data_IF_513638060781
#
_entry.id   IF_513638060781
#
_cell.length_a   1.000
_cell.length_b   1.000
_cell.length_c   1.000
_cell.angle_alpha   90.00
_cell.angle_beta   90.00
_cell.angle_gamma   90.00
#
_symmetry.space_group_name_H-M   'P 1'
#
loop_
_entity.id
_entity.type
_entity.pdbx_description
1 polymer ?
#
# COMPACT_ATOMS: atom_id res chain seq x y z
N UNK A 1 -5.98 -15.81 -18.28
CA UNK A 1 -6.37 -16.70 -17.57
C UNK A 1 -5.06 -17.43 -16.94
N UNK A 2 -4.70 -17.99 -17.74
CA UNK A 2 -3.34 -18.66 -17.47
C UNK A 2 -2.45 -18.15 -16.42
N UNK A 3 -2.45 -16.60 -16.15
CA UNK A 3 -1.82 -15.97 -14.89
C UNK A 3 -2.47 -16.40 -13.74
N UNK A 4 -3.96 -16.14 -13.49
CA UNK A 4 -4.88 -16.50 -12.96
C UNK A 4 -4.45 -17.99 -12.23
N UNK A 5 -4.52 -18.79 -13.51
CA UNK A 5 -3.96 -20.43 -13.02
C UNK A 5 -2.87 -20.87 -12.55
N UNK A 6 -1.88 -20.07 -12.74
CA UNK A 6 -0.83 -20.74 -12.25
C UNK A 6 -0.42 -20.43 -10.92
N UNK A 7 -0.58 -18.76 -10.54
CA UNK A 7 -0.64 -18.10 -9.37
C UNK A 7 -1.45 -18.21 -8.19
N UNK A 8 -3.01 -18.41 -8.68
CA UNK A 8 -4.12 -18.84 -7.67
C UNK A 8 -4.08 -20.11 -7.94
N UNK A 9 -4.17 -21.35 -8.30
CA UNK A 9 -4.85 -22.59 -8.64
C UNK A 9 -3.44 -23.36 -8.41
N UNK A 10 -2.09 -23.61 -9.26
CA UNK A 10 -0.99 -24.08 -9.40
C UNK A 10 -0.28 -23.84 -8.07
N UNK A 11 -0.24 -22.42 -7.68
CA UNK A 11 0.58 -21.85 -6.49
C UNK A 11 2.08 -22.14 -6.68
N UNK A 12 2.22 -21.59 -8.17
CA UNK A 12 3.67 -21.61 -9.14
C UNK A 12 3.83 -20.24 -8.91
N UNK A 13 5.06 -19.94 -8.06
CA UNK A 13 5.86 -18.52 -7.86
C UNK A 13 7.07 -18.95 -8.97
N UNK A 14 7.13 -17.91 -9.81
CA UNK A 14 8.36 -17.85 -10.25
C UNK A 14 9.41 -17.25 -9.39
N UNK A 15 10.39 -18.08 -10.17
CA UNK A 15 11.90 -17.82 -9.05
C UNK A 15 11.85 -15.85 -8.94
N UNK A 16 12.39 -15.02 -7.96
CA UNK A 16 12.76 -13.57 -8.52
C UNK A 16 13.91 -13.74 -8.80
N UNK A 17 13.56 -13.20 -9.99
CA UNK A 17 15.47 -12.92 -10.54
C UNK A 17 15.54 -11.06 -10.18
N UNK A 18 16.84 -11.04 -9.34
CA UNK A 18 17.56 -9.91 -8.71
C UNK A 18 17.22 -9.21 -10.10
N UNK A 19 16.10 -8.32 -10.48
CA UNK A 19 16.03 -7.19 -11.63
C UNK A 19 16.76 -6.33 -11.64
N UNK A 20 17.94 -6.06 -12.15
CA UNK A 20 19.23 -4.86 -11.84
C UNK A 20 18.74 -3.57 -12.32
N UNK A 21 17.06 -3.66 -12.70
CA UNK A 21 16.34 -2.00 -12.59
C UNK A 21 15.58 -2.33 -11.38
N UNK A 22 15.07 -1.20 -10.56
CA UNK A 22 13.45 -1.08 -9.76
C UNK A 22 12.15 -0.95 -11.15
N UNK A 23 11.71 -1.96 -11.22
CA UNK A 23 10.51 -1.78 -11.87
C UNK A 23 9.11 -1.13 -11.56
N UNK A 24 7.92 -0.93 -12.03
CA UNK A 24 6.84 -0.41 -11.60
C UNK A 24 6.27 -1.25 -10.46
N UNK A 25 6.60 -2.40 -10.49
CA UNK A 25 5.86 -3.63 -9.15
C UNK A 25 6.95 -2.62 -7.70
N UNK A 26 8.18 -3.52 -8.12
CA UNK A 26 9.21 -2.99 -7.32
C UNK A 26 8.87 -1.82 -6.64
N UNK A 27 8.69 -0.55 -7.04
CA UNK A 27 8.55 1.13 -6.60
C UNK A 27 7.33 0.93 -6.25
N UNK A 28 5.93 0.06 -6.25
CA UNK A 28 4.64 -0.15 -5.69
C UNK A 28 4.96 -0.62 -4.22
N UNK A 29 5.85 -1.76 -4.52
CA UNK A 29 6.18 -2.55 -2.86
C UNK A 29 7.14 -1.52 -2.04
N UNK A 30 7.98 -0.95 -2.43
CA UNK A 30 8.86 -0.09 -2.02
C UNK A 30 7.88 1.20 -1.07
N UNK A 31 7.02 1.95 -1.89
CA UNK A 31 6.41 2.95 -1.09
C UNK A 31 5.18 2.45 -0.30
N UNK A 32 4.63 1.01 -0.28
CA UNK A 32 4.24 0.57 0.56
C UNK A 32 4.60 0.57 1.72
N UNK A 33 5.53 -0.58 1.53
CA UNK A 33 6.68 -0.62 3.33
C UNK A 33 7.04 0.69 3.77
N UNK A 34 7.23 1.28 2.99
CA UNK A 34 7.57 2.67 3.79
C UNK A 34 6.65 2.99 4.34
N UNK A 35 5.37 3.19 3.84
CA UNK A 35 3.94 3.73 4.29
C UNK A 35 3.51 3.23 5.54
N UNK A 36 3.60 1.62 5.28
CA UNK A 36 3.01 0.87 6.32
C UNK A 36 4.03 0.91 8.18
N UNK A 37 5.56 1.16 7.84
CA UNK A 37 6.77 1.76 8.82
C UNK A 37 6.60 3.09 9.44
N UNK A 38 6.57 3.83 8.63
CA UNK A 38 5.92 5.23 9.17
C UNK A 38 4.30 5.51 9.92
N UNK A 39 3.11 4.22 9.43
CA UNK A 39 2.33 4.90 9.67
C UNK A 39 1.78 4.06 10.98
N UNK A 40 2.45 2.56 11.10
CA UNK A 40 2.44 1.67 12.57
C UNK A 40 3.44 2.54 13.90
N UNK A 41 3.53 3.73 13.63
CA UNK A 41 4.27 4.16 15.01
C UNK A 41 2.96 5.09 15.45
N UNK A 42 1.83 4.98 14.77
CA UNK A 42 0.56 5.80 14.86
C UNK A 42 -0.53 5.39 15.19
N UNK A 43 -0.38 3.72 14.74
CA UNK A 43 -1.55 3.12 15.17
C UNK A 43 -1.83 3.54 16.18
N UNK A 44 -3.62 3.28 16.31
CA UNK A 44 -4.53 3.49 18.15
C UNK A 44 -3.90 5.27 18.44
N UNK A 45 -3.36 5.85 17.54
CA UNK A 45 -3.38 7.54 18.36
C UNK A 45 -4.39 8.11 17.91
N UNK A 46 -4.92 8.78 18.47
CA UNK A 46 -5.61 9.89 18.24
C UNK A 46 -5.32 11.12 18.20
N UNK A 47 -5.88 11.63 16.42
CA UNK A 47 -5.84 12.71 15.78
C UNK A 47 -3.74 12.60 15.68
N UNK A 48 -3.06 12.18 14.78
CA UNK A 48 -1.87 12.00 14.69
C UNK A 48 -1.08 13.22 13.98
N UNK A 49 -1.98 14.36 13.87
CA UNK A 49 -1.03 15.62 13.07
C UNK A 49 -0.28 15.90 14.01
N UNK A 50 0.12 16.22 14.63
CA UNK A 50 1.36 16.61 15.36
C UNK A 50 2.54 15.75 15.25
N UNK A 51 2.26 14.17 15.63
CA UNK A 51 3.31 13.20 15.40
C UNK A 51 3.81 13.47 13.57
N UNK A 52 3.02 13.12 12.68
CA UNK A 52 3.05 12.95 11.25
C UNK A 52 3.68 14.27 11.20
N UNK A 53 3.58 15.31 11.78
CA UNK A 53 4.16 16.72 11.51
C UNK A 53 5.81 16.73 11.96
N UNK A 54 6.01 15.78 13.10
CA UNK A 54 6.70 15.89 13.69
C UNK A 54 8.02 14.83 12.54
N UNK A 55 7.59 13.73 12.26
CA UNK A 55 8.12 12.82 11.07
C UNK A 55 8.50 13.61 9.91
N UNK A 56 8.07 14.74 9.61
CA UNK A 56 8.27 15.48 8.31
C UNK A 56 9.73 16.60 8.92
N UNK A 57 9.68 17.08 10.15
CA UNK A 57 10.70 17.51 10.54
C UNK A 57 12.10 16.72 10.62
N UNK A 58 11.66 15.74 10.93
CA UNK A 58 13.22 14.90 11.45
C UNK A 58 13.39 14.03 10.59
N UNK A 59 14.43 12.90 10.64
CA UNK A 59 14.76 12.18 9.29
C UNK A 59 14.35 10.68 8.85
N UNK A 60 12.89 10.75 9.53
CA UNK A 60 12.22 9.50 9.48
C UNK A 60 11.71 8.68 8.46
N UNK A 61 11.39 9.63 7.69
CA UNK A 61 10.50 9.67 6.20
C UNK A 61 11.75 9.01 5.24
N UNK A 62 12.95 9.47 5.50
CA UNK A 62 14.16 8.71 4.83
C UNK A 62 14.67 7.81 5.45
N UNK A 63 14.20 7.54 6.78
CA UNK A 63 14.75 6.40 7.10
C UNK A 63 13.95 5.09 6.85
N UNK A 64 12.70 5.37 6.61
CA UNK A 64 11.72 4.44 6.65
C UNK A 64 11.79 4.11 4.92
N UNK A 65 11.87 4.88 4.14
CA UNK A 65 12.11 4.80 2.79
C UNK A 65 13.42 3.61 2.48
N UNK A 66 14.68 4.12 3.22
CA UNK A 66 15.99 3.33 3.14
C UNK A 66 15.27 1.69 3.77
N UNK A 67 14.80 1.75 4.92
CA UNK A 67 14.43 0.36 5.19
C UNK A 67 13.79 -0.05 4.34
N UNK A 68 12.56 0.30 3.50
CA UNK A 68 12.05 -0.22 2.84
C UNK A 68 12.42 -1.17 1.48
N UNK A 69 13.51 0.04 1.00
CA UNK A 69 14.59 -0.57 -0.16
C UNK A 69 15.15 -1.59 0.02
N UNK A 70 15.90 -1.46 1.57
CA UNK A 70 16.91 -2.77 2.22
C UNK A 70 16.38 -3.73 2.46
N UNK A 71 14.99 -4.15 2.78
CA UNK A 71 14.30 -5.17 2.87
C UNK A 71 13.54 -5.69 1.25
N UNK A 72 13.05 -4.80 0.80
CA UNK A 72 12.73 -5.58 -0.46
C UNK A 72 13.05 -5.47 -1.65
N UNK A 73 14.11 -4.68 -1.89
CA UNK A 73 14.85 -4.56 -3.54
C UNK A 73 16.13 -5.37 -2.94
N UNK A 74 17.17 -4.89 -1.93
CA UNK A 74 18.48 -5.68 -1.54
C UNK A 74 18.32 -6.76 -0.92
N UNK A 75 17.82 -6.70 0.00
CA UNK A 75 16.89 -8.18 0.80
C UNK A 75 18.29 -7.90 1.88
N UNK A 76 19.24 -7.45 2.06
CA UNK A 76 20.07 -6.88 3.22
C UNK A 76 19.59 -5.36 3.73
N UNK A 77 19.32 -5.81 5.37
CA UNK A 77 19.23 -4.71 6.14
C UNK A 77 20.24 -4.14 6.35
N UNK A 78 21.71 -4.18 6.29
CA UNK A 78 23.11 -4.06 7.08
C UNK A 78 22.96 -2.97 6.10
N UNK A 79 22.58 -2.96 4.37
CA UNK A 79 23.10 -2.20 3.54
C UNK A 79 22.73 -0.32 3.67
N UNK A 80 23.42 0.54 3.43
CA UNK A 80 24.21 1.62 3.69
C UNK A 80 23.53 1.98 2.40
N UNK A 81 23.25 3.54 2.73
CA UNK A 81 23.30 4.78 1.29
C UNK A 81 24.05 4.81 0.37
N UNK A 82 25.63 4.15 0.46
CA UNK A 82 26.73 3.74 0.18
C UNK A 82 26.35 3.15 -0.77
N UNK A 83 25.59 1.60 -0.58
CA UNK A 83 25.41 0.24 -1.50
C UNK A 83 24.55 1.34 -2.68
N UNK A 84 24.19 1.80 -2.90
CA UNK A 84 23.05 2.31 -3.47
C UNK A 84 23.08 2.70 -4.95
N UNK A 85 22.83 1.85 -5.60
CA UNK A 85 23.56 2.47 -7.20
C UNK A 85 22.37 4.01 -7.66
N UNK A 86 22.84 4.67 -8.91
CA UNK A 86 22.35 5.88 -9.22
C UNK A 86 20.90 5.57 -9.33
N UNK A 87 19.98 4.56 -9.96
CA UNK A 87 18.96 4.69 -9.89
C UNK A 87 17.82 4.37 -8.81
N UNK A 88 18.67 3.41 -7.95
CA UNK A 88 17.92 3.32 -6.16
C UNK A 88 18.11 4.60 -5.55
N UNK A 89 19.12 5.64 -5.73
CA UNK A 89 18.65 6.82 -5.74
C UNK A 89 17.61 7.37 -6.30
N UNK A 90 17.57 7.09 -7.08
CA UNK A 90 16.25 8.22 -7.53
C UNK A 90 15.27 7.53 -7.17
N UNK A 91 14.83 6.24 -6.74
CA UNK A 91 13.70 5.63 -6.56
C UNK A 91 13.69 6.05 -5.02
N UNK A 92 14.76 6.22 -4.22
CA UNK A 92 14.65 6.77 -2.97
C UNK A 92 14.03 8.63 -2.82
N UNK A 93 14.92 8.75 -3.50
CA UNK A 93 14.38 10.18 -3.68
C UNK A 93 12.72 10.52 -4.28
N UNK A 94 12.55 9.77 -5.18
CA UNK A 94 11.13 10.45 -5.70
C UNK A 94 10.00 9.61 -4.58
N UNK A 95 10.49 8.54 -3.83
CA UNK A 95 9.47 8.31 -2.65
C UNK A 95 9.26 8.73 -1.59
N UNK A 96 10.60 9.67 -1.07
CA UNK A 96 10.69 10.60 -0.12
C UNK A 96 9.89 11.80 -0.16
N UNK A 97 10.17 12.40 -1.54
CA UNK A 97 9.23 13.39 -2.12
C UNK A 97 7.81 13.35 -2.06
N UNK A 98 7.73 11.71 -2.12
CA UNK A 98 5.74 11.88 -2.34
C UNK A 98 5.16 11.81 -1.08
N UNK A 99 5.89 10.80 -0.05
CA UNK A 99 5.46 11.06 1.16
C UNK A 99 5.39 12.33 1.75
N UNK A 100 6.78 12.99 1.55
CA UNK A 100 6.76 14.45 2.57
C UNK A 100 6.08 15.39 1.23
N UNK A 101 5.46 15.37 0.06
CA UNK A 101 4.45 16.51 -0.43
C UNK A 101 3.68 16.18 -0.68
N UNK A 102 3.54 14.62 -0.67
CA UNK A 102 1.84 14.51 -0.80
C UNK A 102 1.26 13.68 0.14
N UNK A 103 1.33 12.63 0.89
CA UNK A 103 0.11 11.77 1.61
C UNK A 103 1.01 12.14 2.65
N UNK A 104 1.77 12.48 3.45
CA UNK A 104 1.86 12.81 5.07
C UNK A 104 1.72 13.80 5.01
N UNK A 105 1.53 14.84 4.75
CA UNK A 105 1.32 16.36 4.75
C UNK A 105 -0.44 17.15 4.74
N UNK A 106 -0.95 16.05 3.95
CA UNK A 106 -2.40 15.48 3.53
C UNK A 106 -2.79 15.22 4.92
N UNK A 107 -2.58 14.09 5.28
CA UNK A 107 -3.20 13.30 6.45
C UNK A 107 -2.43 14.51 8.15
N UNK A 108 -1.59 15.27 8.08
CA UNK A 108 -1.35 15.92 9.18
C UNK A 108 -2.10 17.00 9.03
N UNK A 109 -2.54 17.46 8.03
CA UNK A 109 -3.77 18.84 7.87
C UNK A 109 -4.97 18.19 7.98
N UNK A 110 -5.31 16.97 8.13
CA UNK A 110 -6.55 16.43 8.13
C UNK A 110 -6.29 15.29 9.41
N UNK A 111 -6.43 15.53 10.73
CA UNK A 111 -5.87 14.43 11.35
C UNK A 111 -7.29 14.35 12.53
N UNK A 112 -8.04 14.36 12.01
CA UNK A 112 -9.65 13.67 12.52
C UNK A 112 -9.88 12.43 12.52
N UNK A 113 -8.94 11.60 12.86
CA UNK A 113 -8.87 9.86 12.54
C UNK A 113 -7.50 9.38 13.30
N UNK A 114 -7.87 8.03 13.28
CA UNK A 114 -6.89 6.98 14.19
C UNK A 114 -7.11 5.91 13.39
N UNK A 115 -5.39 5.78 12.52
CA UNK A 115 -4.93 4.10 11.96
C UNK A 115 -5.73 3.15 13.14
N UNK A 116 -6.24 2.40 12.55
CA UNK A 116 -7.17 1.17 13.15
C UNK A 116 -6.23 0.14 12.72
N UNK A 117 -6.12 0.33 11.18
CA UNK A 117 -5.43 -1.01 10.38
C UNK A 117 -4.26 -0.84 9.31
N UNK A 118 -3.55 -1.60 9.41
CA UNK A 118 -2.40 -1.36 7.96
C UNK A 118 -2.10 -3.19 7.68
N UNK A 119 -2.45 -3.11 6.21
CA UNK A 119 -2.03 -4.70 5.59
C UNK A 119 -3.15 -5.40 6.21
N UNK A 120 -4.44 -4.82 6.31
CA UNK A 120 -5.32 -6.11 6.85
C UNK A 120 -6.29 -6.63 5.92
N UNK A 121 -6.20 -7.96 5.94
CA UNK A 121 -7.02 -8.89 5.47
C UNK A 121 -8.44 -8.35 5.55
N UNK A 122 -9.26 -7.97 5.01
CA UNK A 122 -10.85 -7.73 4.67
C UNK A 122 -11.80 -8.84 4.41
N UNK A 123 -12.65 -9.22 4.55
CA UNK A 123 -13.55 -10.35 3.96
C UNK A 123 -15.33 -10.19 4.30
N UNK A 124 -15.75 -10.00 2.82
CA UNK A 124 -17.07 -10.00 3.31
C UNK A 124 -17.90 -10.88 2.45
N UNK A 125 -18.51 -11.38 2.92
CA UNK A 125 -19.74 -12.50 1.86
C UNK A 125 -20.81 -12.49 2.13
N UNK A 126 -21.78 -12.33 0.88
CA UNK A 126 -22.88 -12.40 1.10
C UNK A 126 -23.36 -14.09 0.26
N UNK A 127 -25.09 -13.86 0.27
CA UNK A 127 -25.71 -14.75 0.03
C UNK A 127 -26.69 -14.60 -1.03
N UNK A 128 -27.07 -14.88 -2.26
CA UNK A 128 -27.62 -14.26 -3.40
C UNK A 128 -28.75 -15.20 -3.94
N UNK A 129 -29.62 -15.49 -4.84
CA UNK A 129 -29.69 -16.62 -5.71
C UNK A 129 -29.66 -15.98 -7.20
N UNK A 130 -29.53 -17.37 -7.77
CA UNK A 130 -29.26 -17.20 -9.10
C UNK A 130 -29.90 -18.30 -9.40
N UNK A 131 -30.83 -17.98 -10.81
CA UNK A 131 -31.45 -19.46 -11.53
C UNK A 131 -32.68 -19.83 -10.59
N UNK A 132 -32.75 -19.46 -9.17
CA UNK A 132 -33.68 -20.28 -7.86
C UNK A 132 -32.75 -20.95 -7.32
N UNK A 133 -31.45 -21.16 -7.19
CA UNK A 133 -30.05 -21.79 -6.74
C UNK A 133 -29.13 -20.79 -5.73
N UNK A 134 -29.74 -20.94 -4.30
CA UNK A 134 -29.23 -20.38 -3.44
C UNK A 134 -27.33 -20.25 -3.78
N UNK A 135 -26.58 -19.06 -3.76
CA UNK A 135 -25.28 -18.84 -3.97
C UNK A 135 -24.89 -18.01 -2.72
N UNK A 136 -23.45 -18.73 -2.49
CA UNK A 136 -22.64 -17.99 -1.40
C UNK A 136 -21.54 -17.37 -2.00
N UNK A 137 -20.96 -15.75 -2.24
CA UNK A 137 -20.08 -14.84 -3.09
C UNK A 137 -19.52 -14.19 -1.58
N UNK A 138 -17.99 -14.53 -1.97
CA UNK A 138 -16.87 -13.88 -1.11
C UNK A 138 -15.94 -13.39 -1.71
N UNK A 139 -15.89 -11.71 -0.97
CA UNK A 139 -15.30 -10.90 -1.88
C UNK A 139 -13.77 -10.69 -0.75
N UNK A 140 -12.60 -10.70 -0.87
CA UNK A 140 -10.79 -10.42 -0.33
C UNK A 140 -10.70 -10.27 -0.58
N UNK A 141 -9.69 -9.12 0.01
CA UNK A 141 -8.76 -8.55 -0.16
C UNK A 141 -7.67 -7.93 0.78
N UNK A 142 -6.67 -7.09 1.04
CA UNK A 142 -5.78 -6.56 1.57
C UNK A 142 -6.28 -5.01 1.49
N UNK A 143 -6.30 -4.29 3.03
CA UNK A 143 -6.72 -2.86 3.27
C UNK A 143 -5.20 -2.20 3.33
N UNK A 144 -4.37 -1.38 2.02
CA UNK A 144 -3.30 -1.04 2.55
C UNK A 144 -3.34 0.28 4.32
N UNK A 145 -4.30 0.53 4.34
CA UNK A 145 -4.65 1.40 6.11
C UNK A 145 -5.82 1.70 5.96
N UNK A 146 -7.07 0.92 7.29
CA UNK A 146 -7.23 1.44 8.07
C UNK A 146 -7.88 2.99 8.92
N UNK A 147 -8.68 3.75 8.82
CA UNK A 147 -8.27 4.66 9.73
C UNK A 147 -10.45 4.39 10.00
N UNK A 148 -9.85 4.60 11.52
CA UNK A 148 -11.35 5.47 12.15
C UNK A 148 -11.67 6.80 12.15
N UNK A 149 -12.60 7.61 11.57
CA UNK A 149 -12.53 9.01 11.70
C UNK A 149 -13.61 9.05 13.10
N UNK A 150 -13.19 10.71 13.13
CA UNK A 150 -14.08 11.23 14.51
C UNK A 150 -15.98 10.98 14.38
N UNK A 151 -16.23 10.72 13.08
CA UNK A 151 -17.92 10.74 12.91
C UNK A 151 -18.15 9.24 13.22
N UNK A 152 -17.24 8.44 13.16
CA UNK A 152 -17.28 6.95 13.66
C UNK A 152 -17.62 6.25 12.55
N UNK A 153 -16.70 7.03 10.80
CA UNK A 153 -17.08 6.47 9.82
C UNK A 153 -15.65 5.48 9.75
N UNK A 154 -15.64 4.36 8.83
CA UNK A 154 -14.33 3.94 8.49
C UNK A 154 -14.01 4.15 7.17
N UNK A 155 -12.67 5.04 7.29
CA UNK A 155 -11.96 5.19 5.75
C UNK A 155 -10.88 4.03 5.17
N UNK A 156 -11.13 3.19 4.17
CA UNK A 156 -10.20 2.39 3.54
C UNK A 156 -8.95 3.18 2.72
N UNK A 157 -7.82 3.37 2.42
CA UNK A 157 -7.17 3.83 2.07
C UNK A 157 -6.19 2.88 1.25
N UNK A 158 -5.84 3.00 0.25
CA UNK A 158 -5.28 2.34 -0.65
C UNK A 158 -4.16 3.17 -1.53
N UNK A 159 -3.08 2.82 -1.83
CA UNK A 159 -1.76 3.48 -2.60
C UNK A 159 -1.49 3.16 -3.68
N UNK A 160 -1.72 4.05 -4.43
CA UNK A 160 -1.15 3.08 -6.21
C UNK A 160 -0.43 4.76 -6.58
N UNK A 161 0.75 3.97 -7.32
CA UNK A 161 1.94 4.42 -8.04
C UNK A 161 1.73 4.79 -9.39
N UNK A 162 0.40 4.33 -9.65
CA UNK A 162 0.16 4.42 -11.47
C UNK A 162 -1.40 5.41 -12.04
N UNK A 163 -1.62 5.93 -13.16
CA UNK A 163 -2.70 6.34 -13.19
C UNK A 163 -3.95 5.60 -12.93
N UNK A 164 -4.94 5.85 -11.41
CA UNK A 164 -5.83 4.71 -11.15
C UNK A 164 -6.87 5.05 -12.35
N UNK A 165 -7.46 4.46 -12.91
CA UNK A 165 -9.39 4.43 -13.21
C UNK A 165 -9.95 4.50 -12.48
N UNK A 166 -10.69 6.12 -12.49
CA UNK A 166 -11.70 6.24 -11.65
C UNK A 166 -13.33 6.32 -11.83
N UNK A 167 -13.15 5.88 -13.34
CA UNK A 167 -14.25 5.94 -13.55
C UNK A 167 -15.01 4.72 -13.90
N UNK A 168 -15.82 3.74 -13.99
CA UNK A 168 -16.69 2.73 -14.23
C UNK A 168 -18.17 2.78 -15.02
N UNK A 169 -18.58 2.10 -15.86
CA UNK A 169 -19.50 2.38 -16.82
C UNK A 169 -20.85 1.96 -15.99
N UNK A 170 -20.45 0.90 -15.08
CA UNK A 170 -21.36 0.67 -13.96
C UNK A 170 -21.18 -0.95 -13.40
N UNK A 171 -21.65 -1.19 -12.80
CA UNK A 171 -21.29 -2.51 -11.39
C UNK A 171 -20.92 -3.67 -12.50
N UNK A 172 -21.89 -3.30 -13.67
CA UNK A 172 -21.52 -5.21 -14.80
C UNK A 172 -20.02 -4.89 -15.35
N UNK A 173 -19.40 -3.30 -15.71
CA UNK A 173 -17.94 -3.37 -16.01
C UNK A 173 -17.24 -3.78 -15.30
N UNK A 174 -17.16 -3.70 -14.05
CA UNK A 174 -16.58 -4.31 -12.93
C UNK A 174 -15.98 -5.67 -12.68
N UNK A 175 -17.12 -6.84 -13.91
CA UNK A 175 -17.01 -7.66 -13.72
C UNK A 175 -16.37 -8.63 -15.30
N UNK A 176 -16.40 -7.86 -16.50
CA UNK A 176 -15.81 -7.51 -17.69
C UNK A 176 -14.51 -7.57 -18.01
N UNK A 177 -13.50 -6.86 -17.43
CA UNK A 177 -12.11 -7.43 -17.69
C UNK A 177 -11.70 -6.15 -18.29
N UNK A 178 -12.22 -5.09 -19.35
CA UNK A 178 -11.93 -4.51 -20.02
C UNK A 178 -10.83 -3.19 -19.59
#
# INVERSE_FOLDING_TARGET
>A
PLRFYFHSVARLEADDEIAEEVDAPMFGTILHAAVQKLYARIVGELHPGETLRTMLRTGEVAAAVEAAINENYLRDTAATAEDYTGNLLLVKDIVTRYLRGGVMPYDAAHDAFTVTGLEQEVAYGFDFASAGRPLRMKFAGIADRIDALDDGTLRVVDYKTGAPHLEFAGVESLFRGE
#
